data_IF_135284991275
#
_entry.id   IF_135284991275
#
_cell.length_a   1.000
_cell.length_b   1.000
_cell.length_c   1.000
_cell.angle_alpha   90.00
_cell.angle_beta   90.00
_cell.angle_gamma   90.00
#
_symmetry.space_group_name_H-M   'P 1'
#
loop_
_entity.id
_entity.type
_entity.pdbx_description
1 polymer ?
#
# COMPACT_ATOMS: atom_id res chain seq x y z
N UNK A 1 17.85 -17.89 -11.49
CA UNK A 1 18.85 -17.52 -10.70
C UNK A 1 19.72 -16.53 -11.07
N UNK A 2 20.19 -15.58 -10.39
CA UNK A 2 20.82 -14.73 -10.97
C UNK A 2 22.26 -14.89 -10.74
N UNK A 3 23.22 -15.14 -11.54
CA UNK A 3 24.78 -15.31 -10.58
C UNK A 3 25.18 -14.52 -10.23
N UNK A 4 25.92 -14.78 -8.77
CA UNK A 4 26.24 -14.35 -7.67
C UNK A 4 27.14 -13.31 -8.05
N UNK A 5 27.97 -12.97 -9.33
CA UNK A 5 28.70 -11.96 -9.49
C UNK A 5 27.76 -10.70 -10.43
N UNK A 6 27.02 -10.80 -10.50
CA UNK A 6 25.87 -10.08 -11.15
C UNK A 6 25.00 -9.37 -10.37
N UNK A 7 24.96 -9.70 -9.30
CA UNK A 7 24.05 -9.63 -7.97
C UNK A 7 24.41 -8.02 -7.68
N UNK A 8 22.81 -7.41 -7.33
CA UNK A 8 23.20 -6.07 -7.17
C UNK A 8 23.87 -6.55 -5.77
N UNK A 9 24.02 -5.39 -5.17
CA UNK A 9 24.62 -5.08 -3.65
C UNK A 9 23.61 -5.53 -2.54
N UNK A 10 22.14 -4.62 -2.70
CA UNK A 10 20.74 -5.24 -2.28
C UNK A 10 20.50 -6.68 -2.31
N UNK A 11 20.88 -7.31 -3.39
CA UNK A 11 20.57 -8.45 -3.54
C UNK A 11 21.56 -9.49 -3.49
N UNK A 12 22.99 -8.83 -2.65
CA UNK A 12 23.42 -9.64 -2.10
C UNK A 12 23.78 -9.95 -0.46
N UNK A 13 23.22 -8.79 0.17
CA UNK A 13 22.75 -8.30 1.41
C UNK A 13 21.24 -9.42 1.48
N UNK A 14 20.42 -9.10 0.85
CA UNK A 14 19.46 -10.26 1.26
C UNK A 14 19.74 -11.61 1.32
N UNK A 15 20.51 -11.70 0.09
CA UNK A 15 21.07 -13.71 0.85
C UNK A 15 22.10 -13.83 1.45
N UNK A 16 22.71 -12.86 1.85
CA UNK A 16 23.48 -13.09 2.65
C UNK A 16 22.93 -13.52 4.37
N UNK A 17 21.78 -12.28 4.09
CA UNK A 17 21.24 -12.07 5.93
C UNK A 17 20.34 -13.64 5.44
N UNK A 18 19.56 -13.74 4.57
CA UNK A 18 19.02 -15.38 4.34
C UNK A 18 19.84 -16.08 5.06
N UNK A 19 20.83 -16.51 4.73
CA UNK A 19 22.15 -17.74 4.27
C UNK A 19 22.60 -17.54 6.21
N UNK A 20 22.88 -16.37 6.64
CA UNK A 20 22.81 -16.45 8.28
C UNK A 20 21.74 -16.57 9.24
N UNK A 21 20.90 -16.08 8.50
CA UNK A 21 19.20 -16.69 9.65
C UNK A 21 19.06 -18.04 9.62
N UNK A 22 19.33 -19.47 8.56
CA UNK A 22 19.45 -20.37 8.14
C UNK A 22 20.30 -20.74 9.13
N UNK A 23 21.57 -20.47 9.49
CA UNK A 23 22.28 -21.26 10.43
C UNK A 23 22.03 -21.37 12.05
N UNK A 24 21.29 -20.25 12.50
CA UNK A 24 20.67 -19.69 13.56
C UNK A 24 19.48 -19.96 13.89
N UNK A 25 18.65 -19.63 12.65
CA UNK A 25 16.91 -20.29 13.04
C UNK A 25 16.76 -21.64 13.77
N UNK A 26 15.75 -21.46 14.83
CA UNK A 26 15.47 -22.93 15.12
C UNK A 26 13.47 -22.57 15.50
N UNK A 27 13.51 -23.33 15.92
CA UNK A 27 11.66 -23.69 15.58
C UNK A 27 11.40 -22.79 16.87
N UNK A 28 10.09 -21.83 16.61
CA UNK A 28 9.22 -20.78 17.38
C UNK A 28 10.13 -19.84 17.82
N UNK A 29 11.73 -19.17 16.85
CA UNK A 29 12.14 -18.15 16.56
C UNK A 29 11.12 -17.10 16.65
N UNK A 30 11.76 -15.57 16.90
CA UNK A 30 11.32 -14.38 16.83
C UNK A 30 12.60 -14.07 15.71
N UNK A 31 12.09 -12.83 14.20
CA UNK A 31 13.11 -12.63 14.14
C UNK A 31 12.74 -11.08 13.04
N UNK A 32 13.16 -10.22 13.62
CA UNK A 32 13.06 -8.76 13.40
C UNK A 32 13.80 -8.13 12.35
N UNK A 33 13.30 -7.87 11.32
CA UNK A 33 13.56 -6.90 10.26
C UNK A 33 13.51 -5.71 10.28
N UNK A 34 14.58 -4.70 10.02
CA UNK A 34 14.21 -3.30 10.14
C UNK A 34 14.63 -2.33 8.61
N UNK A 35 14.28 -2.18 7.95
CA UNK A 35 14.03 -1.11 6.77
C UNK A 35 15.12 -2.46 5.69
N UNK A 36 14.41 -3.26 5.70
CA UNK A 36 14.74 -4.59 4.13
C UNK A 36 14.74 -4.21 2.84
N UNK A 37 14.25 -2.97 2.70
CA UNK A 37 14.19 -1.98 1.10
C UNK A 37 15.36 -1.62 1.10
N UNK A 38 16.31 -1.41 1.78
CA UNK A 38 17.57 -0.37 1.74
C UNK A 38 18.39 -1.01 0.39
N UNK A 39 18.65 -0.36 -0.76
CA UNK A 39 19.64 -1.31 -1.68
C UNK A 39 18.72 -2.49 -2.86
N UNK A 40 17.73 -2.92 -2.10
CA UNK A 40 16.80 -4.08 -2.86
C UNK A 40 16.08 -3.83 -3.87
N UNK A 41 15.84 -4.34 -4.64
CA UNK A 41 15.66 -3.88 -6.18
C UNK A 41 13.93 -4.26 -5.86
N UNK A 42 12.80 -3.27 -7.08
CA UNK A 42 11.71 -3.06 -6.33
C UNK A 42 11.06 -4.73 -6.62
N UNK A 43 11.04 -5.49 -7.35
CA UNK A 43 10.82 -6.67 -7.25
C UNK A 43 10.83 -7.62 -6.21
N UNK A 44 12.40 -7.79 -6.01
CA UNK A 44 12.21 -8.28 -4.47
C UNK A 44 11.44 -8.13 -3.25
N UNK A 45 11.27 -6.54 -3.73
CA UNK A 45 10.66 -5.52 -2.51
C UNK A 45 9.71 -6.41 -2.13
N UNK A 46 8.73 -6.76 -3.35
CA UNK A 46 7.46 -6.98 -3.58
C UNK A 46 6.88 -8.39 -3.34
N UNK A 47 8.09 -9.18 -3.71
CA UNK A 47 8.02 -10.70 -3.14
C UNK A 47 9.36 -10.75 -2.00
N UNK A 48 9.69 -10.18 -0.73
CA UNK A 48 10.21 -10.19 0.43
C UNK A 48 9.50 -11.01 1.11
N UNK A 49 8.29 -11.13 1.26
CA UNK A 49 7.67 -11.72 2.37
C UNK A 49 7.90 -13.21 1.98
N UNK A 50 6.99 -13.17 0.93
CA UNK A 50 6.96 -14.50 0.39
C UNK A 50 8.72 -15.65 -0.09
N UNK A 51 9.58 -14.98 0.02
CA UNK A 51 10.48 -15.56 0.05
C UNK A 51 10.81 -15.88 1.72
N UNK A 52 11.21 -15.46 2.41
CA UNK A 52 11.21 -15.51 3.88
C UNK A 52 10.08 -16.54 4.67
N UNK A 53 8.65 -16.73 4.25
CA UNK A 53 7.67 -17.62 4.60
C UNK A 53 8.00 -18.70 3.47
N UNK A 54 8.88 -19.20 2.70
CA UNK A 54 8.91 -19.72 1.99
C UNK A 54 10.55 -20.55 2.60
N UNK A 55 11.54 -19.91 2.86
CA UNK A 55 12.72 -20.27 3.83
C UNK A 55 12.08 -20.32 4.90
N UNK A 56 11.78 -20.25 6.02
CA UNK A 56 11.50 -19.86 7.16
C UNK A 56 9.80 -20.73 7.90
N UNK A 57 9.23 -20.65 7.01
CA UNK A 57 7.67 -20.88 7.66
C UNK A 57 7.38 -22.26 7.95
N UNK A 58 8.29 -23.50 7.98
CA UNK A 58 8.39 -24.33 8.40
C UNK A 58 8.80 -24.40 10.27
N UNK A 59 9.88 -23.11 10.53
CA UNK A 59 10.15 -23.38 11.72
C UNK A 59 9.40 -22.58 12.58
N UNK A 60 7.99 -21.90 11.67
CA UNK A 60 7.12 -21.53 13.09
C UNK A 60 7.20 -20.64 13.79
N UNK A 61 8.49 -19.53 13.29
CA UNK A 61 8.83 -18.24 13.38
C UNK A 61 7.92 -16.83 13.58
N UNK A 62 7.92 -16.44 14.57
CA UNK A 62 7.29 -15.29 14.32
C UNK A 62 7.78 -14.32 13.62
N UNK A 63 7.93 -13.95 12.63
CA UNK A 63 8.58 -12.38 11.77
C UNK A 63 7.53 -11.23 12.07
N UNK A 64 8.33 -10.08 12.53
CA UNK A 64 7.95 -8.89 12.49
C UNK A 64 8.99 -8.09 11.26
N UNK A 65 8.52 -7.09 10.57
CA UNK A 65 9.39 -6.39 9.67
C UNK A 65 8.61 -4.93 10.08
N UNK A 66 9.53 -4.08 10.26
CA UNK A 66 9.48 -2.38 10.00
C UNK A 66 10.25 -2.08 8.51
N UNK A 67 9.66 -1.18 7.58
CA UNK A 67 9.94 -0.61 6.52
C UNK A 67 9.01 0.61 6.13
N UNK A 68 9.49 1.41 5.58
CA UNK A 68 8.63 2.02 4.55
C UNK A 68 8.43 2.20 2.97
N UNK A 69 8.85 0.80 2.97
CA UNK A 69 8.08 0.74 1.69
C UNK A 69 6.87 0.00 1.53
N UNK A 70 6.17 1.12 0.46
CA UNK A 70 4.55 0.70 0.22
C UNK A 70 5.01 -0.80 -0.84
N UNK A 71 6.14 -1.18 -1.35
CA UNK A 71 6.62 -2.58 -2.35
C UNK A 71 6.08 -3.29 -1.28
N UNK A 72 6.94 -3.52 -0.04
CA UNK A 72 6.92 -4.80 0.97
C UNK A 72 5.63 -4.58 1.17
N UNK A 73 4.98 -4.03 1.82
CA UNK A 73 3.51 -3.48 2.53
C UNK A 73 2.46 -4.41 1.57
N UNK A 74 2.81 -4.27 -0.13
CA UNK A 74 1.97 -4.45 -1.24
C UNK A 74 2.20 -5.93 -1.41
N UNK A 75 3.21 -6.52 -1.23
CA UNK A 75 3.74 -8.36 -1.63
C UNK A 75 3.13 -8.73 -0.29
N UNK A 76 2.92 -8.37 1.07
CA UNK A 76 2.52 -9.03 1.77
C UNK A 76 0.89 -8.83 1.90
N UNK A 77 0.29 -8.04 1.32
CA UNK A 77 -1.19 -8.12 1.11
C UNK A 77 -1.61 -8.61 0.44
N UNK A 78 -0.53 -9.00 -0.49
CA UNK A 78 -1.02 -10.06 -2.00
C UNK A 78 -0.44 -11.90 -1.47
N UNK A 79 0.02 -11.55 0.01
CA UNK A 79 0.75 -13.13 0.57
C UNK A 79 -1.06 -13.92 0.54
N UNK A 80 -0.97 -14.89 0.36
CA UNK A 80 -2.11 -16.15 0.75
C UNK A 80 -1.82 -16.43 2.47
N UNK A 81 -0.77 -15.42 2.85
CA UNK A 81 -0.67 -15.95 3.94
C UNK A 81 -1.16 -14.78 5.24
N UNK A 82 -1.61 -15.48 6.57
CA UNK A 82 -1.94 -14.85 7.49
C UNK A 82 -1.18 -13.27 7.87
N UNK A 83 -1.09 -12.12 7.52
CA UNK A 83 -0.40 -11.19 7.89
C UNK A 83 -1.13 -10.05 8.44
N UNK A 84 -0.93 -9.41 9.67
CA UNK A 84 -1.45 -8.18 10.15
C UNK A 84 -0.25 -6.85 9.80
N UNK A 85 -1.16 -6.08 9.11
CA UNK A 85 -0.03 -4.56 9.04
C UNK A 85 -0.55 -3.54 9.80
N UNK A 86 -0.03 -2.77 10.49
CA UNK A 86 0.45 -2.02 11.44
C UNK A 86 0.40 -0.29 10.69
N UNK A 87 0.35 0.30 11.46
CA UNK A 87 0.24 1.79 10.63
C UNK A 87 1.17 2.07 12.03
N UNK A 88 2.20 3.04 12.07
CA UNK A 88 2.42 3.57 12.58
C UNK A 88 2.07 5.03 12.92
N UNK A 89 1.37 5.64 14.25
CA UNK A 89 1.04 7.10 14.03
C UNK A 89 0.85 7.64 15.60
N UNK A 90 1.32 8.95 15.54
CA UNK A 90 1.66 9.28 17.14
C UNK A 90 2.08 8.48 18.00
N UNK A 91 2.89 7.57 17.79
CA UNK A 91 3.29 6.31 18.86
C UNK A 91 2.36 5.40 18.96
N UNK A 92 1.43 5.28 18.19
CA UNK A 92 -0.04 4.07 18.35
C UNK A 92 0.95 3.29 17.00
N UNK A 93 0.14 1.82 17.30
CA UNK A 93 0.21 1.45 16.06
C UNK A 93 -1.36 0.83 15.84
N UNK A 94 -1.61 1.13 14.65
CA UNK A 94 -2.98 1.29 14.12
C UNK A 94 -2.93 0.02 13.22
N UNK A 95 -3.99 -1.05 13.56
CA UNK A 95 -3.87 -2.48 12.80
C UNK A 95 -4.74 -1.93 11.51
N UNK A 96 -4.77 -1.95 10.24
CA UNK A 96 -5.21 -1.87 8.98
C UNK A 96 -6.29 -3.36 9.05
N UNK A 97 -7.63 -2.87 8.62
CA UNK A 97 -8.77 -3.93 7.93
C UNK A 97 -8.14 -4.39 6.81
N UNK A 98 -7.82 -5.74 6.58
CA UNK A 98 -7.58 -6.13 5.19
C UNK A 98 -8.70 -5.56 3.94
N UNK A 99 -8.80 -4.51 3.47
CA UNK A 99 -10.37 -3.80 2.51
C UNK A 99 -9.62 -3.51 1.63
N UNK A 100 -8.78 -3.86 0.44
CA UNK A 100 -8.63 -3.18 -0.78
C UNK A 100 -7.04 -4.14 -1.26
N UNK A 101 -6.97 -4.76 -1.82
CA UNK A 101 -5.81 -5.96 -2.61
C UNK A 101 -5.22 -5.14 -3.64
N UNK A 102 -4.74 -3.66 -3.46
CA UNK A 102 -3.97 -2.90 -4.28
C UNK A 102 -2.92 -2.39 -4.31
N UNK A 103 -1.74 -1.99 -4.33
CA UNK A 103 -0.69 -1.30 -4.77
C UNK A 103 -0.44 -0.04 -4.34
N UNK A 104 -2.21 0.32 -5.25
CA UNK A 104 -2.15 2.05 -5.40
C UNK A 104 -3.29 2.19 -3.96
N UNK A 105 -3.74 1.29 -3.33
CA UNK A 105 -4.61 1.78 -2.18
C UNK A 105 -3.48 1.58 -1.46
N UNK A 106 -2.49 0.60 -0.76
CA UNK A 106 -1.32 1.55 0.02
C UNK A 106 -0.23 2.35 -0.06
N UNK A 107 -0.13 2.55 -1.49
CA UNK A 107 0.57 3.75 -1.57
C UNK A 107 -0.63 5.18 -1.23
N UNK A 108 -1.69 5.13 -1.56
CA UNK A 108 -2.21 6.46 -1.09
C UNK A 108 -2.35 6.42 0.16
N UNK A 109 -2.80 5.02 1.36
CA UNK A 109 -3.40 5.02 2.81
C UNK A 109 -2.29 5.47 3.58
N UNK A 110 -0.70 4.82 3.06
CA UNK A 110 0.28 4.50 3.85
C UNK A 110 1.27 5.74 3.31
N UNK A 111 1.12 5.84 2.41
CA UNK A 111 2.43 6.93 2.05
C UNK A 111 1.52 8.33 1.30
N UNK A 112 0.10 8.39 1.19
CA UNK A 112 -0.03 9.85 0.50
C UNK A 112 0.34 9.88 -0.63
N UNK A 113 1.14 8.44 -2.00
CA UNK A 113 1.13 8.93 -3.45
C UNK A 113 0.52 8.61 -3.72
N UNK A 114 0.35 9.82 -4.91
CA UNK A 114 -0.96 9.31 -5.75
C UNK A 114 -0.46 9.03 -7.30
N UNK A 115 -0.76 7.70 -7.62
CA UNK A 115 -0.05 7.41 -9.23
C UNK A 115 -1.11 8.28 -10.27
N UNK A 116 -0.07 8.49 -11.14
CA UNK A 116 -0.95 9.09 -12.17
C UNK A 116 -2.58 8.88 -12.97
N UNK A 117 -2.41 7.76 -12.98
CA UNK A 117 -3.51 6.43 -14.31
C UNK A 117 -3.59 5.24 -13.59
N UNK A 118 -4.81 4.86 -12.33
CA UNK A 118 -5.09 3.89 -12.02
C UNK A 118 -6.46 3.42 -11.70
N UNK A 119 -6.72 2.50 -12.02
CA UNK A 119 -7.96 1.86 -11.95
C UNK A 119 -8.54 2.32 -10.72
N UNK A 120 -7.72 2.50 -9.48
CA UNK A 120 -8.06 2.41 -7.91
C UNK A 120 -8.78 3.67 -7.93
N UNK A 121 -8.20 5.02 -8.33
CA UNK A 121 -8.31 6.77 -8.44
C UNK A 121 -9.97 6.43 -8.98
N UNK A 122 -9.97 6.00 -10.01
CA UNK A 122 -11.01 5.48 -10.68
C UNK A 122 -12.38 5.32 -9.48
N UNK A 123 -11.76 3.74 -8.99
CA UNK A 123 -12.60 3.13 -8.22
C UNK A 123 -13.27 4.12 -7.08
N UNK A 124 -12.29 4.30 -6.32
CA UNK A 124 -12.26 5.93 -5.25
C UNK A 124 -13.60 6.89 -5.53
N UNK A 125 -12.87 7.63 -6.78
CA UNK A 125 -13.92 8.72 -6.90
C UNK A 125 -15.33 8.48 -7.90
N UNK A 126 -15.36 6.54 -7.89
CA UNK A 126 -16.91 6.59 -8.36
C UNK A 126 -17.60 6.29 -7.45
N UNK A 127 -16.86 5.12 -6.37
CA UNK A 127 -17.88 5.03 -4.62
C UNK A 127 -17.64 6.42 -4.03
N UNK A 128 -17.39 7.49 -4.12
CA UNK A 128 -17.24 8.49 -2.99
C UNK A 128 -18.32 9.42 -3.99
N UNK A 129 -18.39 9.43 -5.37
CA UNK A 129 -19.41 9.81 -5.95
C UNK A 129 -20.87 8.93 -5.60
N UNK A 130 -21.10 7.71 -5.70
CA UNK A 130 -22.30 6.96 -5.37
C UNK A 130 -22.85 7.25 -3.90
N UNK A 131 -21.92 6.84 -3.01
CA UNK A 131 -21.95 7.43 -1.60
C UNK A 131 -23.03 9.34 -1.57
N UNK A 132 -22.49 10.25 -1.97
CA UNK A 132 -22.81 11.52 -2.52
C UNK A 132 -24.63 11.30 -2.78
N UNK A 133 -24.56 10.59 -4.13
CA UNK A 133 -25.59 10.24 -4.75
C UNK A 133 -26.69 9.39 -4.16
N UNK A 134 -25.97 8.71 -2.99
CA UNK A 134 -27.03 7.66 -2.00
C UNK A 134 -27.01 8.82 -0.89
N UNK A 135 -26.61 10.23 -0.90
CA UNK A 135 -26.87 11.31 0.58
C UNK A 135 -25.91 10.56 1.76
N UNK A 136 -25.12 9.28 1.64
CA UNK A 136 -24.34 8.84 2.81
C UNK A 136 -23.11 10.01 3.12
N UNK A 137 -22.63 10.99 2.13
CA UNK A 137 -22.47 11.85 2.36
C UNK A 137 -22.47 12.85 1.97
N UNK A 138 -22.12 14.20 2.82
CA UNK A 138 -22.37 15.64 2.19
C UNK A 138 -21.28 16.02 1.15
N UNK A 139 -21.67 17.03 0.36
CA UNK A 139 -21.29 17.48 -0.82
C UNK A 139 -19.26 18.47 -0.32
N UNK A 140 -19.61 18.79 0.98
CA UNK A 140 -18.39 19.14 1.87
C UNK A 140 -17.48 18.55 1.56
N UNK A 141 -17.85 17.24 2.34
CA UNK A 141 -16.89 16.28 3.02
C UNK A 141 -16.50 15.92 1.52
N UNK A 142 -17.26 15.24 0.47
CA UNK A 142 -16.77 14.84 -0.49
C UNK A 142 -16.04 15.76 -1.31
N UNK A 143 -15.89 17.22 -1.81
CA UNK A 143 -14.96 17.93 -1.97
C UNK A 143 -13.45 18.13 -1.34
N UNK A 144 -13.84 17.80 0.64
CA UNK A 144 -12.59 18.09 0.77
C UNK A 144 -11.68 16.65 0.66
N UNK A 145 -12.41 15.47 0.65
CA UNK A 145 -11.43 14.78 0.20
C UNK A 145 -10.83 14.22 -1.25
N UNK A 146 -11.99 15.23 -2.15
CA UNK A 146 -11.13 15.38 -3.52
C UNK A 146 -9.75 16.72 -4.03
N UNK A 147 -10.30 17.53 -3.30
CA UNK A 147 -9.27 18.24 -2.81
C UNK A 147 -7.81 17.90 -2.52
N UNK A 148 -7.85 16.78 -0.96
CA UNK A 148 -6.55 16.55 -0.96
C UNK A 148 -6.50 15.52 -1.66
N UNK A 149 -6.48 14.77 -2.48
CA UNK A 149 -6.18 13.96 -3.60
C UNK A 149 -5.41 15.04 -5.02
N UNK A 150 -5.79 16.09 -4.89
CA UNK A 150 -5.61 16.64 -6.08
C UNK A 150 -4.08 17.70 -5.19
N UNK A 151 -4.23 17.73 -3.89
CA UNK A 151 -2.97 18.54 -3.43
C UNK A 151 -2.18 17.57 -3.74
N UNK A 152 -1.75 16.43 -3.22
CA UNK A 152 -1.14 15.23 -3.75
C UNK A 152 -0.71 14.56 -5.08
N UNK A 153 -1.33 15.50 -5.71
CA UNK A 153 -0.92 15.16 -7.18
C UNK A 153 -0.01 16.52 -8.16
N UNK A 154 0.84 15.71 -9.03
CA UNK A 154 1.89 16.46 -9.84
C UNK A 154 1.98 16.83 -10.75
N UNK A 155 0.48 15.42 -11.39
CA UNK A 155 0.75 15.75 -12.98
C UNK A 155 -0.45 15.91 -13.39
N UNK A 156 -0.13 17.01 -14.69
CA UNK A 156 -1.83 17.70 -15.23
C UNK A 156 -2.89 17.23 -15.38
N UNK A 157 -2.57 15.89 -16.05
CA UNK A 157 -4.08 15.42 -16.94
C UNK A 157 -4.23 14.62 -15.72
N UNK A 158 -4.00 14.21 -14.76
CA UNK A 158 -4.28 13.92 -13.32
C UNK A 158 -5.37 15.19 -12.61
N UNK A 159 -4.37 16.19 -12.41
CA UNK A 159 -5.46 17.56 -11.78
C UNK A 159 -6.41 17.87 -12.91
N UNK A 160 -6.25 17.63 -13.77
CA UNK A 160 -8.12 18.01 -14.90
C UNK A 160 -8.59 16.99 -14.27
N UNK A 161 -8.21 15.56 -14.76
CA UNK A 161 -9.31 14.37 -14.62
C UNK A 161 -10.15 14.62 -13.52
N UNK A 162 -9.34 14.87 -12.42
CA UNK A 162 -10.08 15.46 -10.61
C UNK A 162 -10.41 16.51 -10.64
N UNK A 163 -10.30 18.09 -11.34
CA UNK A 163 -11.39 18.59 -11.54
C UNK A 163 -12.41 18.33 -12.47
N UNK A 164 -12.58 17.78 -13.36
CA UNK A 164 -13.51 16.75 -13.91
C UNK A 164 -14.59 15.90 -12.88
N UNK A 165 -14.30 15.14 -11.91
CA UNK A 165 -14.57 14.19 -10.86
C UNK A 165 -15.91 15.62 -9.92
N UNK A 166 -14.65 16.76 -9.34
CA UNK A 166 -15.18 17.49 -8.46
C UNK A 166 -16.43 18.82 -9.31
N UNK A 167 -16.50 18.70 -10.68
CA UNK A 167 -17.62 19.20 -11.45
C UNK A 167 -18.65 18.30 -11.06
N UNK A 168 -18.68 16.76 -11.80
CA UNK A 168 -19.76 15.34 -11.57
C UNK A 168 -20.65 15.71 -9.94
N UNK A 169 -19.43 15.84 -8.90
CA UNK A 169 -19.84 15.98 -7.43
C UNK A 169 -21.28 17.29 -7.54
N UNK A 170 -20.40 18.17 -8.05
CA UNK A 170 -21.20 19.37 -8.00
C UNK A 170 -22.94 19.31 -8.68
N UNK A 171 -22.30 18.73 -9.72
CA UNK A 171 -23.81 18.31 -10.70
C UNK A 171 -24.42 17.37 -10.24
N UNK A 172 -24.57 16.01 -9.25
CA UNK A 172 -25.09 15.30 -8.63
C UNK A 172 -25.79 15.89 -7.09
N UNK A 173 -25.06 16.85 -6.44
CA UNK A 173 -25.58 17.39 -5.53
C UNK A 173 -27.02 18.19 -5.89
N UNK A 174 -27.03 18.89 -7.34
CA UNK A 174 -27.37 19.95 -7.67
C UNK A 174 -28.91 19.11 -8.16
N UNK A 175 -28.49 18.08 -8.44
CA UNK A 175 -30.11 17.09 -8.78
C UNK A 175 -30.33 16.45 -8.08
N UNK A 176 -30.05 16.81 -6.87
CA UNK A 176 -31.21 16.21 -6.07
C UNK A 176 -31.57 17.11 -5.37
N UNK A 177 -31.02 18.61 -5.16
CA UNK A 177 -31.78 19.58 -5.14
C UNK A 177 -33.43 20.10 -5.58
N UNK A 178 -33.69 19.36 -6.57
CA UNK A 178 -34.25 20.01 -7.46
C UNK A 178 -35.10 18.97 -7.52
N UNK A 179 -34.85 17.39 -6.79
CA UNK A 179 -36.08 16.74 -6.51
C UNK A 179 -36.95 16.59 -5.10
N UNK A 180 -36.14 17.45 -4.11
CA UNK A 180 -36.56 17.73 -2.93
C UNK A 180 -37.66 19.06 -3.11
#
# INVERSE_FOLDING_TARGET
MIPLNQASSGELSFVTSMIYLSTVITDNSVILIDEPENSLHPTWQKEYLSKILDLFGYYQAKIIIATHSPLIVSGAQNSDSFVNIFRAENNEFIQLESSGKNVESILWSFFNITTPESNFMSEFFVSLLNDLGEGKIKIQDTIQQIDAVKNSSYDRNQIETIEGVREIAYKIENRKKVND
#
